data_IF_406617515942
#
_entry.id   IF_406617515942
#
_cell.length_a   1.000
_cell.length_b   1.000
_cell.length_c   1.000
_cell.angle_alpha   90.00
_cell.angle_beta   90.00
_cell.angle_gamma   90.00
#
_symmetry.space_group_name_H-M   'P 1'
#
loop_
_entity.id
_entity.type
_entity.pdbx_description
1 polymer ?
#
# COMPACT_ATOMS: atom_id res chain seq x y z
N UNK A 1 -22.69 -17.69 -25.38
CA UNK A 1 -23.19 -16.70 -25.71
C UNK A 1 -21.67 -16.66 -25.76
N UNK A 2 -20.98 -16.00 -27.10
CA UNK A 2 -19.08 -15.87 -27.13
C UNK A 2 -18.72 -14.88 -26.34
N UNK A 3 -18.47 -14.51 -25.71
CA UNK A 3 -17.86 -13.18 -25.38
C UNK A 3 -15.79 -13.12 -26.20
N UNK A 4 -15.80 -12.17 -26.95
CA UNK A 4 -14.66 -11.98 -27.53
C UNK A 4 -14.10 -10.83 -26.77
N UNK A 5 -12.67 -11.36 -26.37
CA UNK A 5 -11.83 -11.31 -26.35
C UNK A 5 -11.00 -9.92 -26.89
N UNK A 6 -10.85 -8.32 -27.19
CA UNK A 6 -10.31 -7.67 -27.64
C UNK A 6 -8.72 -7.68 -27.34
N UNK A 7 -8.02 -8.44 -27.89
CA UNK A 7 -6.73 -8.76 -27.13
C UNK A 7 -6.20 -6.99 -28.43
N UNK A 8 -5.71 -5.85 -27.68
CA UNK A 8 -5.37 -4.76 -28.25
C UNK A 8 -3.52 -5.07 -28.51
N UNK A 9 -3.20 -4.66 -29.57
CA UNK A 9 -1.55 -5.18 -30.32
C UNK A 9 -0.84 -3.96 -30.49
N UNK A 10 0.01 -3.71 -29.50
CA UNK A 10 0.82 -2.44 -30.09
C UNK A 10 1.67 -2.74 -31.23
N UNK A 11 1.58 -2.06 -32.20
CA UNK A 11 2.54 -1.94 -33.03
C UNK A 11 3.40 -0.52 -33.21
N UNK A 12 4.77 -1.58 -32.73
CA UNK A 12 5.77 -0.14 -33.28
C UNK A 12 6.07 -0.61 -34.20
N UNK A 13 5.93 0.51 -34.98
CA UNK A 13 6.93 1.32 -36.43
C UNK A 13 8.11 2.26 -35.77
N UNK A 14 9.32 1.57 -36.62
CA UNK A 14 10.14 2.49 -36.35
C UNK A 14 10.34 2.92 -38.21
N UNK A 15 10.15 4.00 -38.54
CA UNK A 15 10.33 4.63 -39.10
C UNK A 15 11.50 5.85 -39.33
N UNK A 16 12.12 5.66 -40.45
CA UNK A 16 13.69 6.52 -40.59
C UNK A 16 13.25 7.88 -41.05
N UNK A 17 13.89 9.20 -40.44
CA UNK A 17 13.65 10.41 -40.32
C UNK A 17 14.22 10.32 -41.97
N UNK A 18 13.37 11.62 -42.50
CA UNK A 18 13.98 12.65 -43.56
C UNK A 18 13.60 13.60 -43.38
N UNK A 19 14.90 15.03 -42.95
CA UNK A 19 14.06 16.17 -42.58
C UNK A 19 14.16 16.87 -43.56
N UNK A 20 13.03 18.22 -43.54
CA UNK A 20 12.85 19.26 -43.92
C UNK A 20 13.34 20.56 -42.84
N UNK A 21 13.56 21.64 -43.33
CA UNK A 21 13.80 22.80 -42.57
C UNK A 21 12.94 23.28 -41.86
N UNK A 22 12.60 23.70 -40.61
CA UNK A 22 12.13 24.70 -39.71
C UNK A 22 10.71 25.38 -39.97
N UNK A 23 10.08 24.64 -39.14
CA UNK A 23 8.94 25.20 -38.48
C UNK A 23 8.92 25.12 -36.87
N UNK A 24 8.68 25.76 -35.74
CA UNK A 24 8.77 25.60 -34.49
C UNK A 24 7.72 24.80 -34.17
N UNK A 25 8.12 23.02 -34.15
CA UNK A 25 7.19 22.33 -33.47
C UNK A 25 6.89 22.67 -31.82
N UNK A 26 6.05 23.69 -31.68
CA UNK A 26 5.77 23.53 -30.43
C UNK A 26 5.98 21.48 -30.03
N UNK A 27 6.73 21.67 -29.27
CA UNK A 27 6.50 19.40 -28.58
C UNK A 27 5.23 19.72 -27.54
N UNK A 28 3.86 19.45 -28.84
CA UNK A 28 2.99 18.48 -27.56
C UNK A 28 3.81 17.91 -26.83
N UNK A 29 4.29 18.02 -25.48
CA UNK A 29 4.53 17.00 -24.37
C UNK A 29 3.77 15.94 -25.05
N UNK A 30 4.22 14.39 -24.90
CA UNK A 30 3.21 13.58 -25.54
C UNK A 30 2.88 12.84 -23.98
N UNK A 31 2.08 12.66 -23.17
CA UNK A 31 1.91 12.25 -22.17
C UNK A 31 2.31 11.00 -22.20
N UNK A 32 2.36 10.20 -20.88
CA UNK A 32 3.53 9.43 -20.65
C UNK A 32 2.03 8.45 -19.86
N UNK A 33 1.58 7.12 -20.11
CA UNK A 33 0.81 6.44 -19.63
C UNK A 33 0.62 5.38 -18.62
N UNK A 34 0.34 5.00 -17.45
CA UNK A 34 0.41 3.82 -17.23
C UNK A 34 -0.68 2.74 -16.98
N UNK A 35 -0.92 1.64 -17.41
CA UNK A 35 -1.52 0.54 -17.13
C UNK A 35 -0.74 -0.57 -16.44
N UNK A 36 -1.69 -0.88 -15.51
CA UNK A 36 -1.71 -2.27 -14.36
C UNK A 36 -2.84 -2.98 -14.53
N UNK A 37 -2.79 -3.93 -13.36
CA UNK A 37 -3.71 -4.28 -13.59
C UNK A 37 -5.03 -4.29 -13.02
N UNK A 38 -5.04 -3.21 -11.90
CA UNK A 38 -5.87 -2.63 -11.46
C UNK A 38 -5.87 -0.74 -11.88
N UNK A 39 -5.10 -0.40 -11.60
CA UNK A 39 -4.66 1.03 -11.89
C UNK A 39 -4.51 1.39 -13.38
N UNK A 40 -5.33 2.47 -14.03
CA UNK A 40 -4.41 3.40 -15.33
C UNK A 40 -4.70 4.41 -15.19
N UNK A 41 -3.81 5.50 -15.81
CA UNK A 41 -3.62 6.73 -15.85
C UNK A 41 -2.64 7.71 -16.65
N UNK A 42 -3.52 8.64 -17.36
CA UNK A 42 -2.35 9.25 -18.28
C UNK A 42 -1.85 10.32 -17.59
N UNK A 43 -0.35 10.90 -18.19
CA UNK A 43 -0.24 11.98 -17.50
C UNK A 43 0.04 13.19 -18.64
N UNK A 44 -0.67 13.96 -18.82
CA UNK A 44 -0.67 15.49 -19.27
C UNK A 44 1.25 16.17 -18.68
N UNK A 45 0.90 17.47 -19.62
CA UNK A 45 2.40 18.54 -19.07
C UNK A 45 2.29 18.83 -17.50
N UNK A 46 1.26 18.77 -17.03
CA UNK A 46 0.90 19.13 -15.61
C UNK A 46 -0.25 18.51 -14.51
N UNK A 47 -0.66 17.49 -15.36
CA UNK A 47 -1.54 16.51 -14.82
C UNK A 47 -1.34 15.33 -14.14
N UNK A 48 -1.77 14.17 -13.51
CA UNK A 48 -2.37 13.19 -13.70
C UNK A 48 -4.15 12.89 -13.88
N UNK A 49 -4.07 12.43 -14.86
CA UNK A 49 -5.24 12.36 -15.72
C UNK A 49 -6.26 10.88 -15.74
N UNK A 50 -7.47 11.18 -15.91
CA UNK A 50 -8.09 9.84 -16.46
C UNK A 50 -7.64 8.98 -15.44
N UNK A 51 -7.75 8.62 -14.26
CA UNK A 51 -7.20 7.94 -13.06
C UNK A 51 -8.27 6.74 -12.82
N UNK A 52 -7.93 5.30 -13.15
CA UNK A 52 -8.80 4.56 -12.94
C UNK A 52 -9.03 3.84 -11.88
N UNK A 53 -9.79 2.96 -11.55
CA UNK A 53 -9.34 1.75 -10.62
C UNK A 53 -10.63 0.54 -10.91
N UNK A 54 -9.86 -0.53 -11.11
CA UNK A 54 -10.32 -1.50 -11.75
C UNK A 54 -11.46 -1.24 -13.49
N UNK A 55 -11.28 -0.38 -13.49
CA UNK A 55 -11.49 0.04 -15.24
C UNK A 55 -12.93 1.39 -14.85
N UNK A 56 -12.89 1.86 -13.60
CA UNK A 56 -14.11 2.74 -13.50
C UNK A 56 -13.30 4.14 -13.13
N UNK A 57 -13.45 5.28 -13.65
CA UNK A 57 -12.48 6.15 -13.90
C UNK A 57 -12.98 6.81 -12.83
N UNK A 58 -12.27 7.28 -11.65
CA UNK A 58 -12.39 7.96 -10.27
C UNK A 58 -12.00 9.36 -10.29
N UNK A 59 -10.76 9.65 -10.90
CA UNK A 59 -10.66 10.70 -10.56
C UNK A 59 -10.40 11.47 -12.12
N UNK A 60 -10.45 12.60 -12.63
CA UNK A 60 -10.45 12.97 -13.78
C UNK A 60 -9.04 14.08 -14.01
N UNK A 61 -8.32 14.14 -12.87
CA UNK A 61 -7.35 15.24 -12.51
C UNK A 61 -7.15 15.10 -10.86
N UNK A 62 -5.29 15.09 -11.04
CA UNK A 62 -4.77 15.26 -10.06
C UNK A 62 -3.25 16.26 -10.56
N UNK A 63 -3.36 17.70 -9.66
CA UNK A 63 -2.36 18.62 -10.44
C UNK A 63 -2.23 19.04 -8.38
N UNK A 64 -0.87 19.49 -8.97
CA UNK A 64 -0.14 20.06 -7.52
C UNK A 64 0.95 21.32 -8.04
N UNK A 65 0.20 22.20 -6.93
CA UNK A 65 1.20 23.34 -6.98
C UNK A 65 2.38 23.32 -5.78
N UNK A 66 3.25 24.03 -5.85
CA UNK A 66 4.16 24.36 -4.09
C UNK A 66 3.48 25.66 -4.11
N UNK A 67 3.39 25.55 -2.60
CA UNK A 67 2.19 27.06 -1.90
C UNK A 67 3.11 28.36 -2.10
N UNK A 68 4.62 28.18 -1.99
CA UNK A 68 4.97 29.64 -2.02
C UNK A 68 4.89 30.20 -3.71
N UNK A 69 5.12 28.89 -4.54
CA UNK A 69 4.68 29.17 -6.18
C UNK A 69 3.12 30.36 -6.04
N UNK A 70 2.32 29.54 -5.53
CA UNK A 70 0.69 30.01 -5.50
C UNK A 70 0.96 31.22 -4.78
N UNK A 71 1.58 31.39 -3.59
CA UNK A 71 1.39 32.54 -3.32
C UNK A 71 2.43 33.70 -3.88
N UNK A 72 3.47 33.53 -4.52
CA UNK A 72 4.24 34.38 -5.36
C UNK A 72 3.53 34.86 -6.43
N UNK A 73 2.45 34.04 -7.34
CA UNK A 73 1.83 34.26 -8.11
C UNK A 73 0.58 35.42 -7.82
N UNK A 74 0.25 34.65 -6.55
CA UNK A 74 -1.12 35.35 -6.23
C UNK A 74 -2.33 34.61 -6.96
N UNK A 75 -2.06 33.37 -6.87
CA UNK A 75 -3.22 32.02 -7.32
C UNK A 75 -4.02 32.02 -6.05
N UNK A 76 -3.25 31.95 -5.23
CA UNK A 76 -3.89 31.61 -3.64
C UNK A 76 -3.71 32.97 -2.66
N UNK A 77 -4.21 33.59 -1.90
CA UNK A 77 -4.53 34.39 -0.56
C UNK A 77 -3.13 33.85 -0.22
N UNK A 78 -2.80 34.71 1.39
CA UNK A 78 -2.38 34.45 2.39
C UNK A 78 -3.50 34.29 3.23
N UNK A 79 -4.01 32.93 4.07
CA UNK A 79 -4.98 32.79 4.63
C UNK A 79 -6.45 32.19 3.85
N UNK A 80 -6.31 32.58 2.25
CA UNK A 80 -7.65 31.38 1.68
C UNK A 80 -8.03 30.22 2.30
N UNK A 81 -9.66 30.43 2.66
CA UNK A 81 -9.90 29.32 2.86
C UNK A 81 -9.64 28.17 1.67
N UNK A 82 -9.69 27.09 1.95
CA UNK A 82 -8.83 25.76 1.12
C UNK A 82 -10.20 25.37 0.37
N UNK A 83 -11.72 25.57 0.69
CA UNK A 83 -12.78 25.43 -0.33
C UNK A 83 -12.95 26.39 -1.22
N UNK A 84 -12.22 27.36 -1.01
CA UNK A 84 -12.17 28.58 -2.55
C UNK A 84 -11.24 28.07 -3.30
N UNK A 85 -9.81 27.09 -2.81
CA UNK A 85 -9.22 26.56 -3.99
C UNK A 85 -9.64 25.93 -5.11
N UNK A 86 -9.99 26.11 -6.13
CA UNK A 86 -10.84 25.28 -7.31
C UNK A 86 -10.05 25.20 -8.38
N UNK A 87 -8.79 25.71 -8.54
CA UNK A 87 -7.46 25.52 -9.71
C UNK A 87 -6.42 26.52 -8.93
N UNK A 88 -5.28 25.13 -9.70
CA UNK A 88 -3.44 25.56 -9.35
C UNK A 88 -3.22 26.08 -10.21
N UNK A 89 -2.35 26.64 -10.70
CA UNK A 89 -1.07 26.69 -11.43
C UNK A 89 -0.13 25.17 -11.22
N UNK A 90 -0.60 24.61 -12.32
CA UNK A 90 -0.14 23.24 -11.89
C UNK A 90 1.47 23.28 -12.38
N UNK A 91 2.47 22.66 -11.47
CA UNK A 91 3.74 22.08 -12.14
C UNK A 91 3.69 20.48 -12.59
N UNK A 92 4.82 21.68 -13.81
CA UNK A 92 5.01 20.31 -14.79
C UNK A 92 5.40 18.83 -14.00
N UNK A 93 5.23 18.31 -15.07
CA UNK A 93 5.15 16.59 -14.45
C UNK A 93 6.22 15.67 -15.11
N UNK A 94 6.76 14.71 -14.76
CA UNK A 94 7.44 13.69 -15.26
C UNK A 94 7.75 12.33 -14.69
N UNK A 95 7.38 11.48 -15.34
CA UNK A 95 7.43 10.10 -15.11
C UNK A 95 8.34 9.51 -14.71
N UNK A 96 9.01 9.55 -13.19
CA UNK A 96 10.54 8.57 -13.04
C UNK A 96 11.02 7.40 -12.71
N UNK A 97 9.58 6.08 -12.57
CA UNK A 97 9.63 5.31 -12.50
C UNK A 97 8.03 4.17 -12.86
N UNK A 98 8.66 2.97 -13.24
CA UNK A 98 7.50 2.48 -13.66
C UNK A 98 7.39 0.48 -13.16
N UNK A 99 6.72 0.04 -12.71
CA UNK A 99 7.11 -1.02 -11.89
C UNK A 99 5.65 -2.12 -12.57
N UNK A 100 5.27 -2.93 -12.12
CA UNK A 100 4.22 -4.39 -12.30
C UNK A 100 3.43 -3.89 -11.45
N UNK A 101 3.82 -3.19 -10.32
CA UNK A 101 2.22 -2.80 -9.12
C UNK A 101 2.48 -1.33 -8.64
N UNK A 102 3.36 -0.58 -9.33
CA UNK A 102 3.32 0.84 -9.36
C UNK A 102 3.98 1.93 -9.92
N UNK A 103 3.84 3.36 -10.08
CA UNK A 103 4.16 4.47 -10.79
C UNK A 103 4.01 5.44 -10.36
N UNK A 104 5.59 5.96 -10.52
CA UNK A 104 5.87 7.52 -9.80
C UNK A 104 5.85 8.57 -10.33
N UNK A 105 5.14 9.61 -10.54
CA UNK A 105 5.27 10.72 -11.30
C UNK A 105 5.82 11.69 -10.09
N UNK A 106 7.13 12.69 -10.27
CA UNK A 106 7.29 14.06 -10.09
C UNK A 106 7.13 15.27 -10.68
N UNK A 107 6.75 15.95 -9.91
CA UNK A 107 6.42 17.51 -10.19
C UNK A 107 7.38 18.32 -9.98
N UNK A 108 7.68 19.27 -10.81
CA UNK A 108 8.60 20.89 -11.01
C UNK A 108 8.70 21.45 -9.28
N UNK A 109 7.42 20.79 -8.75
CA UNK A 109 6.84 21.59 -7.32
C UNK A 109 8.12 20.93 -6.47
N UNK A 110 8.67 19.91 -6.56
CA UNK A 110 8.67 18.84 -5.62
C UNK A 110 8.30 17.39 -4.91
N UNK A 111 6.63 17.85 -5.24
CA UNK A 111 5.90 17.02 -5.15
C UNK A 111 6.00 15.27 -6.02
N UNK A 112 5.93 14.44 -5.29
CA UNK A 112 5.82 12.66 -6.02
C UNK A 112 4.34 12.69 -5.80
N UNK A 113 4.05 12.09 -6.93
CA UNK A 113 2.60 10.77 -6.94
C UNK A 113 2.96 9.81 -7.22
N UNK A 114 2.70 8.79 -6.06
CA UNK A 114 3.04 7.30 -6.38
C UNK A 114 1.21 6.70 -6.49
N UNK A 115 1.14 6.42 -7.71
CA UNK A 115 0.20 5.47 -8.04
C UNK A 115 0.30 3.51 -7.66
N UNK A 116 -0.10 3.09 -6.90
CA UNK A 116 -0.23 1.43 -6.45
C UNK A 116 -0.96 0.77 -7.22
N UNK A 117 -0.61 -0.20 -7.66
CA UNK A 117 -1.61 -1.21 -8.49
C UNK A 117 -1.92 -2.21 -7.85
N UNK A 118 -2.80 -1.78 -6.58
CA UNK A 118 -3.67 -2.85 -5.92
C UNK A 118 -4.76 -2.33 -6.35
N UNK A 119 -5.97 -3.60 -5.52
CA UNK A 119 -7.28 -3.64 -5.53
C UNK A 119 -7.98 -1.82 -4.67
N UNK A 120 -7.48 -1.63 -4.25
CA UNK A 120 -7.35 -0.21 -3.56
C UNK A 120 -6.97 0.85 -4.27
N UNK A 121 -6.68 0.57 -5.10
CA UNK A 121 -6.18 1.40 -6.12
C UNK A 121 -5.01 3.26 -5.41
N UNK A 122 -4.96 2.33 -4.59
CA UNK A 122 -4.10 3.76 -3.75
C UNK A 122 -3.09 4.74 -4.70
N UNK A 123 -3.59 6.36 -4.34
CA UNK A 123 -2.38 6.84 -4.75
C UNK A 123 -1.88 8.01 -3.22
N UNK A 124 -0.76 8.15 -3.60
CA UNK A 124 0.17 8.83 -2.58
C UNK A 124 0.46 9.83 -3.33
N UNK A 125 0.09 11.37 -3.08
CA UNK A 125 1.09 12.56 -3.10
C UNK A 125 1.45 13.48 -1.93
N UNK A 126 3.06 13.06 -1.81
CA UNK A 126 3.84 13.88 -0.95
C UNK A 126 4.20 15.12 -1.24
N UNK A 127 4.41 15.92 -0.24
CA UNK A 127 5.09 17.57 -0.18
C UNK A 127 6.26 17.19 -0.99
N UNK A 128 7.16 15.96 -0.24
CA UNK A 128 8.94 16.33 -0.26
C UNK A 128 9.76 17.36 0.07
N UNK A 129 9.32 18.05 1.22
CA UNK A 129 9.73 19.28 2.09
C UNK A 129 9.68 20.08 1.27
N UNK A 130 8.40 20.58 0.61
CA UNK A 130 7.61 22.29 0.04
C UNK A 130 6.15 21.55 0.61
N UNK A 131 5.72 22.50 1.29
CA UNK A 131 3.93 22.51 1.15
C UNK A 131 4.03 22.85 -0.23
N UNK A 132 2.42 21.73 -0.41
CA UNK A 132 1.78 22.12 -1.30
C UNK A 132 0.15 22.21 -1.60
N UNK A 133 -0.27 23.09 -2.59
CA UNK A 133 -1.43 22.70 -2.46
C UNK A 133 -1.97 21.61 -3.66
N UNK A 134 -3.22 20.91 -3.77
CA UNK A 134 -3.19 19.68 -4.33
C UNK A 134 -4.72 19.92 -4.65
N UNK A 135 -5.16 19.88 -6.37
CA UNK A 135 -6.66 19.96 -6.82
C UNK A 135 -7.20 18.77 -7.37
N UNK A 136 -7.98 18.00 -7.41
CA UNK A 136 -8.33 16.58 -7.48
C UNK A 136 -9.86 16.85 -8.25
N UNK A 137 -9.60 16.89 -9.75
CA UNK A 137 -11.01 16.45 -10.32
C UNK A 137 -11.84 15.66 -10.25
N UNK A 138 -12.99 15.31 -9.55
CA UNK A 138 -13.45 14.14 -9.72
C UNK A 138 -14.33 13.79 -10.65
N UNK A 139 -14.82 12.22 -10.97
CA UNK A 139 -15.13 12.36 -11.81
C UNK A 139 -17.01 13.05 -11.90
N UNK A 140 -17.06 13.01 -12.82
CA UNK A 140 -18.48 13.89 -13.14
C UNK A 140 -19.78 13.36 -12.46
N UNK A 141 -19.90 12.10 -12.47
CA UNK A 141 -20.75 11.56 -12.19
C UNK A 141 -20.67 11.11 -10.54
N UNK A 142 -19.81 11.45 -10.29
CA UNK A 142 -19.17 11.26 -8.27
C UNK A 142 -19.79 11.94 -7.45
N UNK A 143 -19.70 12.21 -6.39
CA UNK A 143 -20.41 13.40 -5.49
C UNK A 143 -19.13 13.34 -4.55
N UNK A 144 -18.47 14.07 -4.46
CA UNK A 144 -17.56 14.41 -2.99
C UNK A 144 -17.88 14.75 -1.51
N UNK A 145 -17.77 14.64 -0.48
CA UNK A 145 -18.29 15.15 0.71
C UNK A 145 -17.38 14.91 1.45
N UNK A 146 -17.10 16.47 2.60
CA UNK A 146 -16.15 16.27 3.46
C UNK A 146 -17.04 15.52 5.08
N UNK A 147 -15.95 14.38 4.99
CA UNK A 147 -16.27 13.83 6.49
C UNK A 147 -15.35 14.46 8.04
N UNK A 148 -14.40 15.26 7.88
CA UNK A 148 -13.60 15.55 8.65
C UNK A 148 -12.77 16.61 7.90
N UNK A 149 -12.42 17.94 8.55
CA UNK A 149 -10.96 18.54 8.15
C UNK A 149 -9.64 17.55 7.45
N UNK A 150 -9.63 16.38 7.90
CA UNK A 150 -8.48 15.36 7.26
C UNK A 150 -9.40 14.82 6.26
N UNK A 151 -10.54 14.49 6.26
CA UNK A 151 -10.94 13.57 5.35
C UNK A 151 -11.84 13.99 4.46
N UNK A 152 -12.19 13.52 3.25
CA UNK A 152 -12.99 13.99 2.02
C UNK A 152 -13.41 12.37 1.40
N UNK A 153 -15.08 11.96 1.13
CA UNK A 153 -15.31 10.69 0.88
C UNK A 153 -15.81 10.89 -0.48
N UNK A 154 -15.59 10.90 -1.46
CA UNK A 154 -15.88 10.63 -2.94
C UNK A 154 -17.02 9.15 -3.23
N UNK A 155 -18.21 9.58 -3.69
CA UNK A 155 -18.88 8.23 -3.99
C UNK A 155 -19.34 8.09 -5.53
N UNK A 156 -19.45 7.25 -6.05
CA UNK A 156 -19.25 6.98 -7.85
C UNK A 156 -21.30 7.31 -7.54
N UNK A 157 -21.85 6.80 -9.08
CA UNK A 157 -22.88 6.59 -9.40
C UNK A 157 -23.06 5.37 -9.31
N UNK A 158 -22.35 4.11 -9.45
CA UNK A 158 -22.36 3.09 -9.06
C UNK A 158 -22.31 2.70 -7.46
N UNK A 159 -22.11 3.55 -6.87
CA UNK A 159 -22.22 3.32 -5.62
C UNK A 159 -20.27 2.74 -4.95
N UNK A 160 -19.10 2.79 -6.18
CA UNK A 160 -18.21 2.57 -5.18
C UNK A 160 -17.57 4.32 -4.99
N UNK A 161 -16.89 3.55 -3.49
CA UNK A 161 -16.43 5.09 -2.26
C UNK A 161 -14.92 4.82 -3.11
N UNK A 162 -14.61 6.03 -2.51
CA UNK A 162 -12.82 6.41 -2.26
C UNK A 162 -13.17 7.48 -0.96
N UNK A 163 -11.91 7.62 -0.54
CA UNK A 163 -11.38 8.17 0.36
C UNK A 163 -10.42 9.77 0.39
N UNK A 164 -10.05 10.41 0.51
CA UNK A 164 -8.98 11.50 0.43
C UNK A 164 -8.80 11.18 1.91
N UNK A 165 -7.34 11.40 2.10
CA UNK A 165 -7.05 11.43 3.66
C UNK A 165 -5.61 12.24 3.38
N UNK A 166 -5.32 13.31 4.84
CA UNK A 166 -4.41 13.74 4.76
C UNK A 166 -3.24 12.77 6.12
N UNK A 167 -2.38 12.69 5.42
CA UNK A 167 -1.47 12.18 6.75
C UNK A 167 -0.35 13.28 7.23
N UNK A 168 -0.22 13.06 8.31
CA UNK A 168 0.67 14.38 8.73
C UNK A 168 -0.04 15.73 8.95
N UNK A 169 1.16 16.70 8.58
CA UNK A 169 0.49 18.37 8.80
C UNK A 169 -0.25 18.67 7.33
N UNK A 170 -1.50 18.98 7.41
CA UNK A 170 -2.38 19.44 6.50
C UNK A 170 -3.88 18.85 6.53
N UNK A 171 -5.12 19.74 5.75
CA UNK A 171 -6.03 19.52 5.76
C UNK A 171 -6.41 19.11 4.22
N UNK A 172 -7.53 18.44 3.99
CA UNK A 172 -8.85 18.49 2.90
C UNK A 172 -9.99 18.64 2.46
N UNK A 173 -10.57 19.34 1.65
CA UNK A 173 -11.99 19.48 1.77
C UNK A 173 -12.14 19.24 0.21
N UNK A 174 -13.98 19.60 0.54
CA UNK A 174 -14.67 19.64 -1.02
C UNK A 174 -14.53 21.57 -1.13
N UNK A 175 -13.97 21.72 -2.41
CA UNK A 175 -14.16 22.67 -2.85
C UNK A 175 -15.50 23.46 -3.38
N UNK A 176 -15.35 25.07 -3.97
CA UNK A 176 -16.75 25.62 -4.52
C UNK A 176 -17.01 24.96 -5.59
N UNK A 177 -16.58 24.11 -6.76
CA UNK A 177 -16.64 23.48 -7.75
C UNK A 177 -16.99 21.74 -7.54
N UNK A 178 -17.08 21.46 -6.25
CA UNK A 178 -17.22 19.94 -5.94
C UNK A 178 -16.47 19.05 -5.89
N UNK A 179 -15.31 19.64 -6.59
CA UNK A 179 -13.79 18.71 -6.42
C UNK A 179 -12.85 18.48 -4.99
N UNK A 180 -11.99 17.94 -5.20
CA UNK A 180 -11.29 17.65 -3.69
C UNK A 180 -10.13 18.65 -4.02
N UNK A 181 -9.95 19.46 -2.98
CA UNK A 181 -8.66 20.48 -2.78
C UNK A 181 -8.08 20.34 -1.13
N UNK A 182 -7.07 19.78 -1.34
CA UNK A 182 -5.91 19.78 -0.21
C UNK A 182 -4.81 20.49 -0.01
N UNK A 183 -4.39 20.58 1.10
CA UNK A 183 -3.19 21.87 1.81
C UNK A 183 -2.22 20.36 2.27
N UNK A 184 -1.29 20.48 1.99
CA UNK A 184 -0.66 19.30 2.32
C UNK A 184 1.01 19.98 2.67
N UNK A 185 1.35 19.30 4.02
CA UNK A 185 2.53 20.14 4.82
C UNK A 185 3.59 19.79 4.04
N UNK A 186 4.91 20.54 4.37
CA UNK A 186 6.04 19.96 4.06
C UNK A 186 6.46 18.62 4.42
N UNK A 187 6.18 17.74 5.13
CA UNK A 187 6.22 16.34 5.31
C UNK A 187 4.79 15.77 5.67
N UNK A 188 4.02 16.07 4.55
CA UNK A 188 2.38 15.57 5.17
C UNK A 188 2.25 15.01 3.51
N UNK A 189 1.43 14.07 3.61
CA UNK A 189 0.59 13.27 2.46
C UNK A 189 -0.63 13.47 1.98
N UNK A 190 -1.07 13.53 1.21
CA UNK A 190 -2.67 13.29 0.94
C UNK A 190 -2.43 11.75 -0.07
N UNK A 191 -3.28 11.15 0.66
CA UNK A 191 -3.75 9.55 -0.02
C UNK A 191 -5.21 9.53 -0.57
N UNK A 192 -5.32 8.79 -1.41
CA UNK A 192 -6.44 8.22 -2.10
C UNK A 192 -6.74 6.91 -1.75
N UNK A 193 -7.60 6.26 -1.64
CA UNK A 193 -8.24 4.83 -1.02
C UNK A 193 -9.44 4.44 -1.69
N UNK A 194 -9.07 3.93 -2.84
CA UNK A 194 -10.80 3.44 -3.39
C UNK A 194 -11.14 2.25 -2.35
N UNK A 195 -12.50 1.64 -2.28
CA UNK A 195 -13.46 0.20 -1.78
C UNK A 195 -13.92 -0.06 -2.61
N UNK A 196 -13.67 -1.61 -3.56
CA UNK A 196 -14.12 -2.15 -4.74
C UNK A 196 -15.55 -2.44 -4.00
N UNK A 197 -16.14 -2.48 -2.77
CA UNK A 197 -16.76 -2.64 -2.20
C UNK A 197 -17.88 -1.88 -1.06
N UNK A 198 -18.57 -1.74 -0.51
CA UNK A 198 -19.02 -0.56 0.40
C UNK A 198 -17.99 -0.81 1.72
N UNK A 199 -17.65 0.76 1.86
CA UNK A 199 -16.50 1.17 3.07
C UNK A 199 -17.15 0.73 4.20
N UNK A 200 -16.89 -0.08 5.22
CA UNK A 200 -16.96 -0.31 6.09
C UNK A 200 -16.87 0.13 7.83
N UNK A 201 -16.86 -0.35 8.97
CA UNK A 201 -16.49 0.35 9.82
C UNK A 201 -14.91 -0.56 10.59
N UNK A 202 -14.55 -1.46 9.41
CA UNK A 202 -12.84 -2.23 9.93
C UNK A 202 -12.33 -0.93 8.98
N UNK A 203 -12.88 -0.47 7.88
CA UNK A 203 -11.92 0.56 7.02
C UNK A 203 -11.86 1.85 7.64
N UNK A 204 -12.99 2.20 8.11
CA UNK A 204 -12.96 3.27 8.82
C UNK A 204 -11.56 3.52 10.19
N UNK A 205 -11.45 2.86 10.63
CA UNK A 205 -11.32 2.63 11.32
C UNK A 205 -9.46 2.17 11.51
N UNK A 206 -9.09 1.50 9.49
CA UNK A 206 -7.33 1.24 9.15
C UNK A 206 -7.39 2.94 8.49
N UNK A 207 -8.36 3.53 8.29
CA UNK A 207 -7.88 5.07 7.93
C UNK A 207 -7.97 5.87 8.75
N UNK A 208 -8.31 5.41 10.22
CA UNK A 208 -8.08 6.11 11.35
C UNK A 208 -6.70 6.06 12.17
N UNK A 209 -5.97 4.77 11.84
CA UNK A 209 -4.88 4.65 12.23
C UNK A 209 -3.57 5.35 11.39
N UNK A 210 -3.66 5.27 9.83
CA UNK A 210 -3.25 6.40 8.20
C UNK A 210 -3.07 7.23 8.76
N UNK A 211 -4.16 8.14 9.35
CA UNK A 211 -4.41 9.80 9.53
C UNK A 211 -3.65 9.56 10.60
N UNK A 212 -4.12 8.96 11.79
CA UNK A 212 -3.58 9.67 12.92
C UNK A 212 -1.51 9.11 13.35
N UNK A 213 -1.06 8.36 12.20
CA UNK A 213 0.27 8.41 12.24
C UNK A 213 0.35 6.51 12.74
N UNK A 214 -0.37 6.23 13.30
CA UNK A 214 -0.34 4.70 13.75
C UNK A 214 -0.07 3.45 12.91
N UNK A 215 -1.09 3.23 11.95
CA UNK A 215 0.11 2.75 10.47
C UNK A 215 0.58 3.31 9.77
N UNK A 216 1.75 3.02 9.56
CA UNK A 216 2.96 3.62 8.87
C UNK A 216 3.09 3.10 7.11
N UNK A 217 2.69 1.84 7.46
CA UNK A 217 3.01 1.26 6.44
C UNK A 217 1.86 0.45 5.38
N UNK A 218 1.64 -0.23 4.31
CA UNK A 218 0.50 -1.24 3.82
C UNK A 218 1.24 -1.78 3.06
N UNK A 219 0.86 -3.05 3.12
CA UNK A 219 1.89 -4.41 2.13
C UNK A 219 0.57 -4.95 1.46
N UNK A 220 0.89 -4.82 0.03
CA UNK A 220 -0.64 -6.10 -0.85
C UNK A 220 0.17 -6.60 -1.08
N UNK A 221 0.12 -8.06 -1.03
CA UNK A 221 0.41 -9.14 -1.93
C UNK A 221 -0.29 -10.23 -2.99
N UNK A 222 -0.18 -10.24 -3.93
CA UNK A 222 -1.18 -10.50 -5.09
C UNK A 222 -0.47 -11.42 -5.73
N UNK A 223 -1.13 -12.28 -6.38
CA UNK A 223 -1.11 -13.42 -7.22
C UNK A 223 -0.72 -12.74 -8.60
N UNK A 224 0.07 -12.65 -9.40
CA UNK A 224 0.85 -12.23 -10.85
C UNK A 224 -0.05 -12.66 -11.85
N UNK A 225 -0.71 -13.72 -11.87
CA UNK A 225 -1.81 -13.90 -12.63
C UNK A 225 -2.44 -15.10 -12.39
N UNK A 226 -3.58 -15.08 -12.20
CA UNK A 226 -4.37 -16.73 -11.60
C UNK A 226 -3.99 -18.27 -12.21
N UNK A 227 -3.91 -18.62 -10.71
CA UNK A 227 -2.95 -20.24 -10.48
C UNK A 227 -1.70 -19.95 -11.42
N UNK A 228 -1.10 -18.90 -10.84
CA UNK A 228 0.73 -19.01 -11.49
C UNK A 228 1.14 -19.90 -10.65
N UNK A 229 0.83 -19.11 -9.12
CA UNK A 229 1.84 -19.38 -7.86
C UNK A 229 3.07 -18.06 -7.94
N UNK A 230 3.06 -17.41 -9.06
CA UNK A 230 3.55 -16.29 -8.54
C UNK A 230 3.36 -14.85 -7.91
N UNK A 231 3.84 -14.13 -6.92
CA UNK A 231 2.94 -14.00 -5.98
C UNK A 231 4.27 -11.61 -6.36
N UNK A 232 3.59 -10.87 -6.72
CA UNK A 232 4.16 -9.60 -6.46
C UNK A 232 3.62 -9.07 -5.22
N UNK A 233 4.48 -8.02 -4.36
CA UNK A 233 4.11 -7.36 -3.40
C UNK A 233 4.58 -5.72 -3.98
N UNK A 234 3.32 -4.85 -3.46
CA UNK A 234 3.37 -3.54 -3.32
C UNK A 234 3.09 -3.27 -2.14
N UNK A 235 4.16 -2.25 -2.02
CA UNK A 235 4.64 -1.45 -0.31
C UNK A 235 3.71 -0.31 -0.48
N UNK A 236 2.59 0.44 0.01
CA UNK A 236 2.66 1.75 0.28
C UNK A 236 3.29 2.18 1.83
N UNK A 237 3.46 3.36 1.75
CA UNK A 237 4.69 4.45 2.55
C UNK A 237 3.47 4.99 3.00
N UNK A 238 3.00 5.17 4.31
CA UNK A 238 2.30 6.17 4.64
C UNK A 238 3.46 7.39 5.32
N UNK A 239 4.16 7.15 6.28
CA UNK A 239 5.28 7.84 6.90
C UNK A 239 6.82 7.83 6.20
N UNK A 240 7.35 9.11 6.22
CA UNK A 240 8.76 9.12 5.95
C UNK A 240 9.82 8.32 6.86
N UNK A 241 9.31 8.55 8.03
CA UNK A 241 10.64 7.63 8.96
C UNK A 241 10.31 6.04 9.09
N UNK A 242 9.29 5.24 8.33
CA UNK A 242 9.33 3.52 8.34
C UNK A 242 9.12 3.12 7.09
N UNK A 243 10.30 2.37 6.41
CA UNK A 243 10.43 1.80 5.52
C UNK A 243 10.05 -0.09 5.75
N UNK A 244 9.47 -0.02 4.36
CA UNK A 244 9.04 -2.04 4.57
C UNK A 244 9.53 -2.50 3.14
N UNK A 245 9.96 -4.08 3.34
CA UNK A 245 10.69 -4.50 1.90
C UNK A 245 10.20 -6.05 2.77
N UNK A 246 9.47 -6.82 1.25
CA UNK A 246 8.67 -7.99 1.28
C UNK A 246 9.82 -8.46 0.97
N UNK A 247 10.49 -9.98 2.21
CA UNK A 247 11.76 -10.52 1.99
C UNK A 247 11.08 -11.92 0.82
N UNK A 248 10.45 -12.58 1.65
CA UNK A 248 9.72 -13.53 1.44
C UNK A 248 8.15 -13.46 0.78
N UNK A 249 7.80 -14.55 -0.31
CA UNK A 249 6.36 -13.85 -0.77
C UNK A 249 5.55 -15.58 -1.69
N UNK A 250 5.51 -16.29 -0.98
CA UNK A 250 5.43 -17.47 -1.46
C UNK A 250 4.01 -17.97 -0.69
N UNK A 251 3.17 -19.52 -1.58
CA UNK A 251 1.92 -20.27 -0.75
C UNK A 251 2.91 -20.16 0.57
N UNK A 252 1.24 -19.93 1.67
CA UNK A 252 1.70 -20.09 3.02
C UNK A 252 2.43 -19.33 3.50
N UNK A 253 3.36 -18.47 3.38
CA UNK A 253 4.36 -17.40 4.01
C UNK A 253 4.52 -16.31 3.28
N UNK A 254 4.12 -15.34 3.63
CA UNK A 254 4.97 -14.22 3.65
C UNK A 254 5.51 -13.55 4.79
N UNK A 255 6.70 -12.94 4.31
CA UNK A 255 7.99 -12.32 5.37
C UNK A 255 8.49 -11.12 4.39
N UNK A 256 8.46 -10.10 5.71
CA UNK A 256 9.01 -8.82 5.20
C UNK A 256 9.80 -8.34 6.42
N UNK A 257 10.79 -7.29 6.02
CA UNK A 257 11.73 -6.79 6.88
C UNK A 257 11.09 -5.39 7.00
N UNK A 258 10.68 -4.71 8.30
CA UNK A 258 10.46 -3.55 8.40
C UNK A 258 11.53 -2.54 8.94
N UNK A 259 11.53 -1.46 9.21
CA UNK A 259 12.74 -0.44 9.39
C UNK A 259 12.46 1.03 10.21
N UNK A 260 12.23 1.22 10.82
CA UNK A 260 12.00 2.87 11.60
C UNK A 260 12.56 3.59 12.20
N UNK A 261 12.91 4.81 11.67
CA UNK A 261 14.10 5.49 12.61
C UNK A 261 13.43 6.29 14.13
N UNK A 262 12.46 5.95 14.25
CA UNK A 262 11.54 5.96 16.01
C UNK A 262 11.89 4.76 16.45
N UNK A 263 11.85 4.91 17.51
CA UNK A 263 12.01 3.54 18.42
C UNK A 263 10.38 3.17 18.81
N UNK A 264 9.25 4.10 18.34
CA UNK A 264 8.45 4.38 18.85
C UNK A 264 7.14 2.94 17.99
N UNK A 265 6.66 2.12 18.23
CA UNK A 265 6.43 1.19 17.61
C UNK A 265 5.29 1.34 16.89
N UNK A 266 4.84 0.71 15.68
CA UNK A 266 3.91 1.42 14.67
C UNK A 266 3.00 0.01 14.01
N UNK A 267 1.75 0.21 13.38
CA UNK A 267 1.13 -0.64 12.64
C UNK A 267 1.30 -0.82 11.44
N UNK A 268 1.83 -2.39 10.86
CA UNK A 268 1.73 -2.23 9.40
C UNK A 268 0.63 -2.86 9.51
N UNK A 269 -0.26 -2.73 8.32
CA UNK A 269 -1.34 -2.71 7.57
C UNK A 269 -0.22 -4.44 6.46
N UNK A 270 -1.45 -5.48 6.21
CA UNK A 270 -1.19 -6.68 5.14
C UNK A 270 -2.11 -7.23 4.65
N UNK A 271 -2.32 -6.55 3.16
CA UNK A 271 -3.68 -7.14 2.74
C UNK A 271 -3.09 -8.07 1.91
N UNK A 272 -3.73 -9.77 2.01
CA UNK A 272 -2.69 -10.72 1.53
C UNK A 272 -3.97 -11.85 1.02
N UNK A 273 -3.11 -11.99 -0.36
CA UNK A 273 -4.73 -13.17 -1.26
C UNK A 273 -4.45 -13.96 -0.89
N UNK A 274 -5.63 -14.83 -0.77
CA UNK A 274 -6.28 -16.44 -0.44
C UNK A 274 -5.30 -17.15 -1.16
N UNK A 275 -5.04 -16.84 -2.45
CA UNK A 275 -3.94 -18.09 -3.04
C UNK A 275 -2.17 -17.66 -2.10
N UNK A 276 -2.13 -16.69 -1.64
CA UNK A 276 -1.13 -16.28 -1.04
C UNK A 276 -1.13 -16.72 0.60
N UNK A 277 -2.08 -16.75 1.13
CA UNK A 277 -2.64 -17.57 2.51
C UNK A 277 -3.85 -17.70 2.29
N UNK A 278 -4.30 -19.19 2.57
CA UNK A 278 -5.18 -19.73 2.45
C UNK A 278 -6.34 -19.74 3.41
N UNK A 279 -6.00 -19.44 4.69
CA UNK A 279 -6.91 -19.50 5.77
C UNK A 279 -6.70 -18.44 6.86
N UNK A 280 -7.57 -17.49 6.61
CA UNK A 280 -6.78 -16.35 7.87
C UNK A 280 -7.45 -17.32 9.44
N UNK A 281 -8.31 -18.01 9.20
CA UNK A 281 -8.26 -18.78 11.16
C UNK A 281 -7.13 -19.62 11.59
N UNK A 282 -6.65 -20.10 10.92
CA UNK A 282 -4.82 -20.61 11.11
C UNK A 282 -3.83 -20.21 11.08
N UNK A 283 -4.18 -18.52 11.05
CA UNK A 283 -2.72 -17.39 10.21
C UNK A 283 -1.92 -17.84 11.59
N UNK A 284 -0.47 -18.01 11.66
CA UNK A 284 0.17 -17.37 12.91
C UNK A 284 1.20 -16.32 12.32
N UNK A 285 1.39 -15.13 12.90
CA UNK A 285 2.12 -14.49 12.84
C UNK A 285 3.21 -14.03 13.83
N UNK A 286 4.17 -14.44 13.39
CA UNK A 286 6.13 -13.82 14.49
C UNK A 286 6.82 -12.56 13.94
N UNK A 287 6.58 -11.85 15.04
CA UNK A 287 8.30 -10.69 14.86
C UNK A 287 9.08 -11.51 15.38
N UNK A 288 10.53 -11.58 14.60
CA UNK A 288 11.58 -11.85 14.99
C UNK A 288 11.91 -13.16 15.13
N UNK A 289 10.94 -13.72 14.90
CA UNK A 289 10.86 -14.96 15.12
C UNK A 289 9.77 -15.73 16.99
N UNK A 290 9.89 -14.64 17.38
CA UNK A 290 8.64 -14.80 18.34
C UNK A 290 7.13 -14.60 18.28
N UNK A 291 6.05 -15.59 18.42
CA UNK A 291 4.73 -15.13 18.37
C UNK A 291 4.02 -14.00 18.70
N UNK A 292 3.18 -13.19 17.78
CA UNK A 292 2.89 -12.37 18.03
C UNK A 292 1.04 -12.86 18.68
N UNK A 293 0.75 -11.72 19.61
CA UNK A 293 -0.47 -12.41 20.37
C UNK A 293 -1.90 -11.72 19.33
N UNK A 294 -2.66 -12.67 18.61
CA UNK A 294 -4.43 -12.20 18.50
C UNK A 294 -4.91 -11.24 19.28
N UNK A 295 -4.71 -9.73 18.82
CA UNK A 295 -6.18 -8.66 19.43
C UNK A 295 -7.20 -9.27 18.81
N UNK A 296 -8.06 -8.43 19.81
CA UNK A 296 -9.36 -8.77 19.58
C UNK A 296 -10.18 -7.65 19.85
N UNK A 297 -9.32 -6.80 19.56
CA UNK A 297 -10.01 -4.77 18.96
C UNK A 297 -8.86 -4.49 18.93
N UNK A 298 -8.91 -3.16 17.99
CA UNK A 298 -8.16 -2.08 17.09
C UNK A 298 -7.32 -1.28 18.74
N UNK A 299 -8.28 -0.91 19.73
CA UNK A 299 -7.58 -0.75 21.35
C UNK A 299 -6.29 -1.76 22.04
N UNK A 300 -6.43 -2.99 21.49
CA UNK A 300 -5.31 -3.87 21.69
C UNK A 300 -4.46 -3.72 21.21
N UNK A 301 -4.41 -3.60 20.05
CA UNK A 301 -3.31 -3.14 18.90
C UNK A 301 -2.39 -2.25 18.97
N UNK A 302 -3.17 -1.11 19.05
CA UNK A 302 -2.68 0.20 19.61
C UNK A 302 -2.20 0.46 20.91
N UNK A 303 -2.27 -0.21 21.67
CA UNK A 303 -1.53 -0.58 23.00
C UNK A 303 -0.36 -0.97 22.88
N UNK A 304 -0.53 -2.11 22.06
CA UNK A 304 0.72 -2.87 21.86
C UNK A 304 1.95 -2.12 20.74
N UNK A 305 1.11 -1.15 19.93
CA UNK A 305 2.41 -0.35 19.69
C UNK A 305 2.89 0.15 20.15
N UNK A 306 2.09 1.51 21.05
CA UNK A 306 2.81 1.97 21.88
C UNK A 306 3.77 1.92 23.27
N UNK A 307 3.25 0.85 23.98
CA UNK A 307 4.02 0.93 25.11
C UNK A 307 3.95 -1.21 25.60
N UNK A 308 3.37 -1.43 24.59
CA UNK A 308 3.17 -3.08 24.41
C UNK A 308 4.41 -4.12 24.83
N UNK A 309 4.61 -5.16 25.89
CA UNK A 309 5.77 -5.96 25.58
C UNK A 309 5.91 -6.98 24.98
N UNK A 310 4.68 -6.96 24.30
CA UNK A 310 4.76 -8.24 22.92
C UNK A 310 3.89 -7.79 21.59
N UNK A 311 4.64 -7.85 20.45
CA UNK A 311 3.35 -7.51 19.06
C UNK A 311 2.11 -8.29 18.86
N UNK A 312 1.26 -7.91 18.53
CA UNK A 312 -0.25 -7.99 18.33
C UNK A 312 -0.16 -8.32 17.08
N UNK A 313 -1.01 -8.46 16.66
CA UNK A 313 -1.72 -9.04 15.24
C UNK A 313 -3.60 -8.90 14.77
N UNK A 314 -4.48 -8.38 14.62
CA UNK A 314 -5.64 -8.43 14.41
C UNK A 314 -6.03 -9.12 12.72
N UNK A 315 -6.59 -9.86 12.50
CA UNK A 315 -7.02 -10.34 11.70
C UNK A 315 -8.56 -9.57 10.97
N UNK A 316 -8.59 -8.96 9.67
CA UNK A 316 -9.83 -8.94 9.22
C UNK A 316 -10.26 -9.42 7.93
N UNK A 317 -11.62 -10.20 8.28
CA UNK A 317 -11.96 -10.37 7.19
C UNK A 317 -12.88 -9.87 6.25
N UNK A 318 -12.28 -9.05 5.00
CA UNK A 318 -12.96 -8.86 4.00
C UNK A 318 -14.28 -9.68 3.80
N UNK A 319 -15.22 -8.91 3.23
CA UNK A 319 -16.66 -9.06 2.55
C UNK A 319 -16.35 -9.39 1.12
N UNK A 320 -15.25 -9.27 0.32
CA UNK A 320 -14.93 -8.84 -0.72
C UNK A 320 -15.26 -9.89 -1.90
N UNK A 321 -15.45 -9.48 -2.51
CA UNK A 321 -16.07 -10.76 -4.37
C UNK A 321 -14.22 -11.16 -4.60
N UNK A 322 -12.99 -10.23 -4.41
CA UNK A 322 -11.28 -10.85 -4.02
C UNK A 322 -11.05 -10.88 -3.25
N UNK A 323 -11.16 -12.39 -2.48
CA UNK A 323 -10.84 -12.86 -1.40
C UNK A 323 -9.55 -12.61 -0.63
N UNK A 324 -9.19 -11.63 -0.19
CA UNK A 324 -8.20 -11.11 0.54
C UNK A 324 -8.41 -11.15 2.30
N UNK A 325 -7.42 -11.22 3.20
CA UNK A 325 -7.45 -11.11 4.56
C UNK A 325 -6.78 -9.47 4.65
N UNK A 326 -6.91 -9.20 5.57
CA UNK A 326 -6.14 -8.07 6.32
C UNK A 326 -5.74 -8.42 7.38
N UNK A 327 -4.72 -8.13 7.64
CA UNK A 327 -3.71 -8.78 8.62
C UNK A 327 -2.91 -7.07 9.17
N UNK A 328 -3.37 -6.75 10.41
CA UNK A 328 -2.82 -5.45 11.03
C UNK A 328 -2.06 -6.10 12.11
N UNK A 329 -0.45 -5.61 12.12
CA UNK A 329 0.56 -6.24 13.02
C UNK A 329 1.16 -4.73 13.85
N UNK A 330 0.60 -4.84 14.84
CA UNK A 330 1.32 -4.01 15.89
C UNK A 330 2.90 -4.28 15.94
N UNK A 331 3.61 -3.49 15.83
CA UNK A 331 5.04 -3.88 16.45
C UNK A 331 5.29 -3.41 17.57
N UNK A 332 6.21 -3.57 18.54
CA UNK A 332 5.52 -2.84 19.83
C UNK A 332 7.40 -2.00 20.12
N UNK A 333 8.59 -1.95 19.37
CA UNK A 333 9.97 -1.54 19.57
C UNK A 333 10.02 -1.44 17.70
N UNK A 334 10.35 -0.41 17.77
CA UNK A 334 11.19 -0.83 16.50
C UNK A 334 13.45 -0.19 16.59
N UNK A 335 13.68 -1.37 15.80
CA UNK A 335 14.84 -1.28 15.38
C UNK A 335 14.54 -1.91 13.85
N UNK A 336 15.60 -2.66 13.15
CA UNK A 336 15.09 -3.56 12.03
C UNK A 336 14.08 -5.06 12.61
N UNK A 337 12.91 -4.67 12.25
CA UNK A 337 12.13 -6.01 12.81
C UNK A 337 11.17 -7.15 11.36
N UNK A 338 11.86 -8.43 11.63
CA UNK A 338 10.74 -9.07 10.93
C UNK A 338 9.89 -9.71 10.98
N UNK A 339 8.62 -9.61 10.22
CA UNK A 339 7.61 -9.78 10.47
C UNK A 339 7.74 -10.71 9.63
N UNK A 340 6.88 -12.17 10.27
CA UNK A 340 5.93 -13.38 9.01
C UNK A 340 4.92 -13.70 9.31
N UNK A 341 3.87 -13.67 8.67
CA UNK A 341 2.94 -14.48 8.85
C UNK A 341 2.79 -15.94 7.77
N UNK A 342 2.32 -16.79 8.38
CA UNK A 342 2.59 -18.78 7.90
C UNK A 342 1.21 -19.26 8.13
N UNK A 343 0.63 -20.08 7.04
CA UNK A 343 -0.37 -20.93 7.68
C UNK A 343 0.13 -21.71 8.72
N UNK A 344 -0.68 -21.71 9.78
CA UNK A 344 -0.35 -22.58 10.95
C UNK A 344 -0.31 -24.10 10.28
N UNK A 345 0.73 -24.91 11.14
CA UNK A 345 0.13 -26.59 10.62
C UNK A 345 -1.35 -27.05 11.14
N UNK A 346 -2.12 -27.46 10.33
CA UNK A 346 -3.18 -28.27 11.03
C UNK A 346 -2.84 -29.38 11.38
N UNK A 347 -2.24 -29.74 12.93
CA UNK A 347 -2.12 -30.78 13.32
C UNK A 347 -3.51 -31.44 13.66
N UNK A 348 -3.72 -32.26 12.59
CA UNK A 348 -5.22 -32.81 12.42
C UNK A 348 -5.01 -33.99 13.86
N UNK A 349 -5.90 -34.02 14.48
CA UNK A 349 -5.62 -34.71 15.98
C UNK A 349 -5.84 -36.07 15.42
N UNK A 350 -5.27 -36.12 15.23
CA UNK A 350 -5.88 -38.13 14.78
C UNK A 350 -6.12 -38.58 16.04
N UNK A 351 -7.52 -38.27 16.57
CA UNK A 351 -8.06 -39.59 17.63
C UNK A 351 -7.92 -40.79 17.54
N UNK A 352 -6.64 -41.43 17.04
CA UNK A 352 -6.50 -43.28 17.46
C UNK A 352 -7.07 -44.02 18.16
N UNK A 353 -8.06 -43.69 18.17
CA UNK A 353 -9.04 -44.97 18.89
C UNK A 353 -9.13 -46.39 18.69
N UNK A 354 -7.63 -47.24 18.96
CA UNK A 354 -7.07 -48.29 18.95
C UNK A 354 -6.49 -48.91 20.02
N UNK A 355 -7.92 -49.76 21.19
CA UNK A 355 -7.96 -50.71 22.20
C UNK A 355 -6.99 -51.48 21.48
N UNK A 356 -5.75 -52.22 21.67
CA UNK A 356 -5.70 -53.52 21.73
C UNK A 356 -4.75 -53.81 22.76
N UNK A 357 -4.46 -54.98 24.07
CA UNK A 357 -3.85 -55.03 24.90
C UNK A 357 -2.43 -55.80 24.70
N UNK A 358 -1.59 -55.58 25.15
CA UNK A 358 -0.37 -56.41 24.66
C UNK A 358 0.93 -56.57 25.95
N UNK A 359 1.21 -57.38 27.08
CA UNK A 359 1.96 -57.32 27.98
C UNK A 359 3.62 -57.29 27.18
N UNK A 360 4.33 -56.39 27.67
CA UNK A 360 6.14 -57.17 27.52
C UNK A 360 6.98 -55.99 28.12
N UNK A 361 7.25 -55.84 29.15
CA UNK A 361 8.43 -55.46 29.54
C UNK A 361 9.49 -54.77 29.07
N UNK A 362 9.93 -54.15 30.13
CA UNK A 362 11.16 -53.49 30.27
C UNK A 362 12.27 -52.49 28.76
N UNK A 363 12.79 -51.29 28.84
CA UNK A 363 13.51 -50.40 29.61
C UNK A 363 13.90 -48.82 29.11
N UNK A 364 14.03 -48.15 30.34
CA UNK A 364 15.28 -47.11 30.14
C UNK A 364 15.16 -45.95 28.98
N UNK A 365 14.32 -45.40 29.45
CA UNK A 365 15.13 -44.08 29.68
C UNK A 365 15.64 -43.09 28.13
N UNK A 366 15.62 -41.47 28.08
CA UNK A 366 16.21 -41.00 27.31
C UNK A 366 14.95 -39.38 26.81
N UNK A 367 14.91 -38.65 27.61
CA UNK A 367 14.11 -37.76 27.55
C UNK A 367 15.37 -36.64 26.66
N UNK A 368 15.01 -36.44 25.26
CA UNK A 368 15.89 -35.40 24.74
C UNK A 368 15.01 -34.88 24.27
N UNK A 369 14.90 -33.21 24.39
CA UNK A 369 14.53 -32.71 23.70
C UNK A 369 14.37 -32.23 22.03
N UNK A 370 13.48 -32.69 21.32
CA UNK A 370 13.21 -32.69 19.53
C UNK A 370 13.28 -31.25 19.68
N UNK A 371 14.67 -30.54 19.03
CA UNK A 371 14.68 -29.89 18.25
C UNK A 371 13.68 -29.58 16.80
N UNK A 372 12.81 -29.15 16.83
CA UNK A 372 11.78 -29.13 15.41
C UNK A 372 13.15 -28.70 14.04
N UNK A 373 12.24 -28.60 12.96
CA UNK A 373 13.06 -28.46 11.29
C UNK A 373 13.39 -27.36 11.63
N UNK A 374 12.76 -26.19 12.28
CA UNK A 374 12.88 -24.84 11.90
C UNK A 374 14.28 -24.37 12.60
N UNK A 375 14.57 -24.92 13.28
CA UNK A 375 16.00 -24.40 13.61
C UNK A 375 17.25 -24.58 13.22
N UNK A 376 17.12 -25.64 11.91
CA UNK A 376 17.93 -26.17 10.99
C UNK A 376 18.44 -24.68 10.02
N UNK A 377 16.95 -24.64 8.92
CA UNK A 377 17.15 -23.40 8.65
C UNK A 377 17.83 -22.37 8.86
N UNK A 378 17.63 -21.67 9.97
CA UNK A 378 18.12 -20.18 10.38
C UNK A 378 19.50 -20.65 10.29
N UNK A 379 20.26 -21.88 11.21
CA UNK A 379 21.60 -21.82 11.55
C UNK A 379 22.54 -22.20 9.73
N UNK A 380 21.67 -22.40 8.58
CA UNK A 380 21.85 -22.24 7.52
C UNK A 380 22.51 -20.56 6.74
N UNK A 381 21.23 -19.84 7.63
CA UNK A 381 21.03 -18.50 6.78
C UNK A 381 22.12 -17.70 7.24
N UNK A 382 22.56 -17.74 8.99
CA UNK A 382 24.01 -17.02 9.77
C UNK A 382 25.13 -17.50 8.86
N UNK A 383 25.31 -18.55 8.77
CA UNK A 383 26.35 -19.20 8.10
C UNK A 383 26.71 -18.72 6.75
N UNK A 384 25.69 -18.42 5.67
CA UNK A 384 25.87 -17.99 4.23
C UNK A 384 26.24 -16.58 4.94
N UNK A 385 25.53 -15.62 5.57
CA UNK A 385 25.99 -14.41 5.59
C UNK A 385 27.44 -13.95 6.17
N UNK A 386 27.89 -14.77 7.20
CA UNK A 386 29.47 -14.91 7.40
C UNK A 386 30.28 -15.38 6.67
N UNK A 387 29.88 -15.96 5.61
CA UNK A 387 30.96 -16.38 4.62
C UNK A 387 30.85 -15.06 3.33
N UNK A 388 29.97 -14.22 3.45
CA UNK A 388 29.82 -13.49 2.28
C UNK A 388 30.69 -12.29 2.77
N UNK A 389 30.12 -11.56 4.30
CA UNK A 389 30.92 -10.69 4.79
C UNK A 389 32.59 -10.87 5.02
N UNK A 390 33.39 -12.41 5.24
CA UNK A 390 34.82 -12.90 4.70
C UNK A 390 35.69 -12.27 3.74
N UNK A 391 34.03 -12.58 2.59
CA UNK A 391 35.20 -12.60 0.69
C UNK A 391 34.82 -10.63 0.64
N UNK A 392 34.64 -10.09 1.72
CA UNK A 392 34.77 -9.10 0.78
C UNK A 392 35.89 -7.74 1.97
N UNK A 393 36.53 -8.99 3.04
CA UNK A 393 37.83 -8.37 3.34
C UNK A 393 39.30 -8.87 2.84
N UNK A 394 39.25 -9.51 1.82
CA UNK A 394 40.63 -10.45 1.24
C UNK A 394 40.27 -9.59 0.21
#
# INVERSE_FOLDING_TARGET
>A
MQRLSAALAVLLLAGASVAPVGTAATSTQQGEAYAGTHVEFETTGDAVVDYTVDGDTVLRSVEVQSKSEAESRGDVGVGVDLGAVTEVTASALSVDSQSEVSATVTADSGATMTAHDNSNGILVVRSDGESQYVTVGVDSSAEAESESDGRVVVTTDDGTEGVFMVVGEGAVTVNEDGDVSANVGSEGSLVFRSYPDERDDDDRETERLITEGEATAEVHVMETSEGSGEFAADVVQYGEDTSVEVTQRTEGTVSMTADRSQEQGTVVVTSVSEQAISSAENLEVTVDGEAAAEASSYSQLESAADDGDTSRFLVQQQSSAEASTDVLVAVNHFSEREITLSEGDDQGSEGGNGSESGDGDTTTGGDGPGFGLVAVVIALALAAATALARRRRS
#
